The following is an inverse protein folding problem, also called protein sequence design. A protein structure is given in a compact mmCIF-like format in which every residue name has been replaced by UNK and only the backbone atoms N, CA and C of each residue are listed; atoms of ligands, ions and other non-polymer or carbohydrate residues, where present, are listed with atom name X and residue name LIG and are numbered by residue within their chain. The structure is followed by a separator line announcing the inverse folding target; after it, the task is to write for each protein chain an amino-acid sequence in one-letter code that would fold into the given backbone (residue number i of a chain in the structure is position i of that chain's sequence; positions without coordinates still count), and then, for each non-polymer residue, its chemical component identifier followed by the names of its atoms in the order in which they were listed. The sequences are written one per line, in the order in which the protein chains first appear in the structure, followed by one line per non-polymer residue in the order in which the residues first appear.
data_IF_544361412984
#
_entry.id   IF_544361412984
#
_cell.length_a   1.000
_cell.length_b   1.000
_cell.length_c   1.000
_cell.angle_alpha   90.00
_cell.angle_beta   90.00
_cell.angle_gamma   90.00
#
_symmetry.space_group_name_H-M   'P 1'
#
loop_
_entity.id
_entity.type
_entity.pdbx_description
1 polymer ?
#
# COMPACT_ATOMS: atom_id res chain seq x y z
N UNK A 1 -41.38 -16.09 19.30
CA UNK A 1 -42.78 -14.85 19.42
C UNK A 1 -43.32 -14.43 18.25
N UNK A 2 -43.81 -14.81 17.35
CA UNK A 2 -44.03 -13.85 15.68
C UNK A 2 -45.39 -13.01 16.20
N UNK A 3 -45.33 -12.73 14.76
CA UNK A 3 -47.26 -11.64 14.31
C UNK A 3 -46.62 -10.41 14.35
N UNK A 4 -46.70 -9.65 13.16
CA UNK A 4 -47.21 -9.53 11.97
C UNK A 4 -48.01 -7.93 11.94
N UNK A 5 -47.76 -7.09 11.06
CA UNK A 5 -48.74 -6.43 9.88
C UNK A 5 -49.54 -5.92 10.59
N UNK A 6 -50.22 -4.50 10.02
CA UNK A 6 -51.30 -4.29 8.47
C UNK A 6 -51.32 -3.18 8.24
N UNK A 7 -51.48 -2.92 6.95
CA UNK A 7 -52.46 -1.91 6.49
C UNK A 7 -51.76 -1.68 5.52
N UNK A 8 -51.99 -2.26 4.25
CA UNK A 8 -53.16 -2.29 2.60
C UNK A 8 -53.19 -0.98 2.08
N UNK A 9 -52.39 -1.38 0.65
CA UNK A 9 -53.03 -2.02 -0.41
C UNK A 9 -53.83 -1.07 -1.54
N UNK A 10 -53.32 -0.86 -2.33
CA UNK A 10 -54.07 -0.41 -3.67
C UNK A 10 -53.36 -0.78 -5.30
N UNK A 11 -54.00 -2.19 -5.53
CA UNK A 11 -53.83 -2.50 -6.61
C UNK A 11 -52.98 -2.40 -8.29
N UNK A 12 -52.54 -3.32 -8.51
CA UNK A 12 -51.66 -3.58 -10.14
C UNK A 12 -52.69 -3.10 -11.05
N UNK A 13 -52.77 -3.51 -12.62
CA UNK A 13 -52.50 -4.70 -12.70
C UNK A 13 -51.06 -4.53 -14.12
N UNK A 14 -50.35 -5.72 -14.08
CA UNK A 14 -50.23 -6.87 -15.51
C UNK A 14 -49.89 -6.09 -16.53
N UNK A 15 -48.51 -6.34 -17.18
CA UNK A 15 -47.77 -7.05 -18.56
C UNK A 15 -47.41 -7.90 -18.41
N UNK A 16 -47.39 -9.04 -19.28
CA UNK A 16 -46.73 -10.25 -19.32
C UNK A 16 -45.78 -10.05 -20.07
N UNK A 17 -44.67 -10.87 -20.35
CA UNK A 17 -44.08 -11.76 -21.53
C UNK A 17 -42.93 -11.36 -22.15
N UNK A 18 -42.00 -12.51 -22.29
CA UNK A 18 -41.18 -12.19 -22.87
C UNK A 18 -39.76 -12.12 -22.61
N UNK A 19 -38.92 -12.93 -22.13
CA UNK A 19 -37.96 -13.72 -22.45
C UNK A 19 -37.44 -14.61 -21.24
N UNK A 20 -37.61 -16.22 -21.81
CA UNK A 20 -37.39 -17.20 -21.26
C UNK A 20 -35.80 -17.58 -22.11
N UNK A 21 -35.13 -18.42 -21.00
CA UNK A 21 -34.14 -18.94 -21.39
C UNK A 21 -32.69 -18.68 -21.50
N UNK A 22 -31.56 -19.08 -20.86
CA UNK A 22 -30.48 -19.11 -20.84
C UNK A 22 -29.22 -18.17 -20.95
N UNK A 23 -28.89 -18.82 -19.66
CA UNK A 23 -27.39 -19.24 -19.64
C UNK A 23 -26.30 -17.94 -20.03
N UNK A 24 -26.08 -16.95 -18.76
CA UNK A 24 -24.69 -16.95 -18.22
C UNK A 24 -24.57 -17.00 -16.84
N UNK A 25 -24.64 -18.61 -16.54
CA UNK A 25 -23.00 -18.48 -16.30
C UNK A 25 -22.41 -17.87 -15.64
N UNK A 26 -22.66 -16.99 -14.29
CA UNK A 26 -21.95 -16.21 -13.51
C UNK A 26 -20.50 -17.34 -12.97
N UNK A 27 -19.30 -17.10 -13.68
CA UNK A 27 -18.18 -17.48 -13.79
C UNK A 27 -17.79 -17.16 -12.15
N UNK A 28 -18.09 -18.62 -11.72
CA UNK A 28 -17.26 -18.80 -10.58
C UNK A 28 -15.73 -18.88 -10.43
N UNK A 29 -15.01 -17.41 -10.85
CA UNK A 29 -13.82 -16.96 -11.04
C UNK A 29 -13.49 -17.39 -9.36
N UNK A 30 -12.85 -18.75 -9.43
CA UNK A 30 -11.68 -18.67 -8.33
C UNK A 30 -10.60 -18.03 -8.62
N UNK A 31 -10.33 -17.02 -8.13
CA UNK A 31 -9.50 -16.19 -7.93
C UNK A 31 -8.44 -16.99 -7.44
N UNK A 32 -7.86 -17.48 -8.29
CA UNK A 32 -6.34 -18.46 -8.47
C UNK A 32 -5.55 -17.15 -7.69
N UNK A 33 -5.42 -17.04 -6.03
CA UNK A 33 -4.17 -16.45 -5.32
C UNK A 33 -3.15 -16.15 -6.04
N UNK A 34 -2.94 -15.99 -6.90
CA UNK A 34 -1.28 -16.04 -7.84
C UNK A 34 -0.29 -15.67 -6.57
N UNK A 35 0.01 -17.00 -6.25
CA UNK A 35 1.23 -17.18 -5.32
C UNK A 35 2.84 -16.31 -5.07
N UNK A 36 2.91 -15.26 -4.62
CA UNK A 36 4.37 -14.62 -4.55
C UNK A 36 4.96 -14.84 -3.82
N UNK A 37 6.51 -14.74 -4.16
CA UNK A 37 7.51 -15.43 -3.13
C UNK A 37 7.97 -13.55 -2.36
N UNK A 38 7.97 -13.11 -1.62
CA UNK A 38 8.11 -12.35 -0.95
C UNK A 38 9.61 -12.32 -0.05
N UNK A 39 10.54 -12.07 -0.62
CA UNK A 39 11.93 -11.99 0.18
C UNK A 39 12.64 -10.39 0.09
N UNK A 40 13.82 -10.15 1.29
CA UNK A 40 14.90 -9.18 0.99
C UNK A 40 15.88 -9.34 -0.09
N UNK A 41 15.89 -7.82 -0.71
CA UNK A 41 16.35 -8.19 -1.95
C UNK A 41 18.11 -8.17 -1.36
N UNK A 42 18.76 -8.98 -2.28
CA UNK A 42 20.14 -9.39 -2.21
C UNK A 42 20.71 -8.44 -3.69
N UNK A 43 21.92 -8.67 -3.49
CA UNK A 43 23.18 -8.14 -4.22
C UNK A 43 23.26 -8.67 -5.62
N UNK A 44 22.62 -9.79 -6.02
CA UNK A 44 22.11 -10.40 -7.63
C UNK A 44 20.84 -9.79 -7.92
N UNK A 45 20.31 -9.27 -7.01
CA UNK A 45 18.82 -8.44 -7.40
C UNK A 45 19.18 -7.06 -7.96
N UNK A 46 20.54 -6.22 -7.71
CA UNK A 46 20.12 -4.95 -8.12
C UNK A 46 20.37 -4.54 -9.27
N UNK A 47 20.48 -5.14 -10.62
CA UNK A 47 20.17 -4.69 -11.45
C UNK A 47 18.87 -5.19 -12.10
N UNK A 48 18.00 -5.95 -11.99
CA UNK A 48 16.55 -6.19 -12.18
C UNK A 48 16.08 -4.99 -11.53
N UNK A 49 16.41 -4.80 -10.02
CA UNK A 49 15.72 -3.26 -9.42
C UNK A 49 15.70 -2.58 -10.05
N UNK A 50 17.21 -2.40 -10.36
CA UNK A 50 17.04 -0.63 -11.19
C UNK A 50 17.05 -0.42 -12.10
N UNK A 51 16.34 -1.73 -12.95
CA UNK A 51 15.43 -1.47 -14.01
C UNK A 51 13.89 -1.63 -13.70
N UNK A 52 13.81 -2.03 -12.37
CA UNK A 52 12.40 -1.95 -12.37
C UNK A 52 11.93 -0.14 -11.64
N UNK A 53 13.09 -0.07 -11.11
CA UNK A 53 12.85 1.44 -10.66
C UNK A 53 13.00 2.68 -11.35
N UNK A 54 13.64 2.24 -12.67
CA UNK A 54 14.08 3.25 -13.21
C UNK A 54 15.23 4.03 -13.32
N UNK A 55 16.13 3.84 -11.77
CA UNK A 55 17.05 4.83 -11.16
C UNK A 55 18.44 3.75 -10.52
N UNK A 56 19.63 4.38 -10.79
CA UNK A 56 20.67 3.58 -10.29
C UNK A 56 20.51 3.48 -8.37
N UNK A 57 20.69 2.37 -8.30
CA UNK A 57 20.65 2.11 -6.19
C UNK A 57 21.40 2.54 -6.16
N UNK A 58 21.84 3.52 -5.01
CA UNK A 58 23.51 4.09 -4.69
C UNK A 58 23.37 3.41 -2.99
N UNK A 59 22.26 3.07 -2.26
CA UNK A 59 21.83 2.51 -0.68
C UNK A 59 22.26 1.30 -0.93
N UNK A 60 22.51 0.31 0.08
CA UNK A 60 22.36 -1.04 0.75
C UNK A 60 21.13 -1.95 0.07
N UNK A 61 20.80 -3.08 0.06
CA UNK A 61 19.51 -3.42 -0.59
C UNK A 61 18.72 -4.08 0.88
N UNK A 62 19.11 -3.99 1.69
CA UNK A 62 19.15 -4.40 3.02
C UNK A 62 17.76 -4.69 3.72
N UNK A 63 17.28 -2.93 3.19
CA UNK A 63 15.76 -2.16 3.62
C UNK A 63 15.34 -2.30 2.76
N UNK A 64 15.23 -3.40 1.56
CA UNK A 64 14.44 -3.35 0.35
C UNK A 64 13.70 -4.87 0.59
N UNK A 65 12.53 -5.35 0.55
CA UNK A 65 11.61 -6.30 -0.05
C UNK A 65 11.01 -6.24 -1.72
N UNK A 66 11.67 -7.53 -2.26
CA UNK A 66 10.77 -7.83 -3.54
C UNK A 66 10.00 -8.95 -3.32
N UNK A 67 9.01 -8.60 -4.28
CA UNK A 67 8.07 -10.32 -4.73
C UNK A 67 8.47 -10.87 -6.43
N UNK A 68 8.66 -11.64 -6.43
CA UNK A 68 8.56 -12.46 -7.56
C UNK A 68 7.48 -13.66 -7.45
N UNK A 69 7.34 -14.32 -8.81
CA UNK A 69 6.56 -15.12 -8.97
C UNK A 69 6.95 -16.47 -8.48
N UNK A 70 8.15 -16.63 -8.95
CA UNK A 70 9.10 -17.97 -8.16
C UNK A 70 10.72 -17.44 -8.07
N UNK A 71 11.66 -18.02 -7.29
CA UNK A 71 12.80 -17.78 -6.64
C UNK A 71 13.69 -17.16 -7.84
N UNK A 72 13.48 -17.09 -8.93
CA UNK A 72 14.36 -17.01 -10.01
C UNK A 72 13.72 -16.12 -11.30
N UNK A 73 12.18 -16.03 -10.63
CA UNK A 73 12.06 -15.33 -11.68
C UNK A 73 11.39 -13.86 -11.30
N UNK A 74 11.41 -12.83 -12.53
CA UNK A 74 11.44 -11.61 -12.53
C UNK A 74 10.94 -10.73 -11.09
N UNK A 75 11.49 -9.64 -11.25
CA UNK A 75 10.91 -9.17 -9.88
C UNK A 75 9.52 -8.31 -10.29
N UNK A 76 8.57 -8.09 -9.91
CA UNK A 76 7.18 -7.97 -10.00
C UNK A 76 6.64 -6.90 -8.87
N UNK A 77 7.43 -6.60 -7.79
CA UNK A 77 7.19 -5.58 -7.28
C UNK A 77 8.71 -5.46 -5.96
N UNK A 78 8.76 -4.35 -5.67
CA UNK A 78 9.54 -3.41 -4.85
C UNK A 78 9.15 -2.43 -3.41
N UNK A 79 9.19 -2.92 -2.38
CA UNK A 79 9.40 -1.86 -1.13
C UNK A 79 10.41 -1.82 -0.41
N UNK A 80 10.81 -0.63 -0.74
CA UNK A 80 12.25 -0.46 -0.13
C UNK A 80 11.63 0.49 1.60
N UNK A 81 12.12 0.65 2.54
CA UNK A 81 11.73 1.01 3.69
C UNK A 81 12.98 1.28 4.55
N UNK A 82 12.76 2.38 5.91
CA UNK A 82 13.53 2.87 6.61
C UNK A 82 12.94 2.33 8.37
N UNK A 83 14.33 2.57 9.20
CA UNK A 83 13.93 1.99 10.34
C UNK A 83 14.05 3.40 11.22
N UNK A 84 13.20 3.94 11.35
CA UNK A 84 13.35 5.41 12.29
C UNK A 84 12.86 4.67 13.56
N UNK A 85 13.47 6.01 14.67
CA UNK A 85 13.10 6.19 15.89
C UNK A 85 12.43 7.15 16.68
N UNK A 86 11.51 7.17 17.16
CA UNK A 86 10.88 8.54 17.95
C UNK A 86 10.81 8.40 19.44
N UNK A 87 11.75 9.52 20.06
CA UNK A 87 11.95 9.30 21.50
C UNK A 87 10.70 9.41 22.36
N UNK A 88 9.49 9.24 22.02
CA UNK A 88 7.90 9.71 22.95
C UNK A 88 7.32 7.66 22.61
N UNK A 89 7.67 7.31 21.12
CA UNK A 89 6.90 6.37 20.80
C UNK A 89 8.01 4.84 20.09
N UNK A 90 9.13 4.91 20.29
CA UNK A 90 9.98 4.01 20.12
C UNK A 90 10.16 3.69 18.90
N UNK A 91 10.20 2.57 18.09
CA UNK A 91 11.37 1.86 17.01
C UNK A 91 9.79 1.76 16.35
N UNK A 92 9.81 2.39 15.22
CA UNK A 92 8.98 2.48 13.58
C UNK A 92 9.93 2.12 12.32
N UNK A 93 8.80 1.84 11.37
CA UNK A 93 9.41 1.26 10.02
C UNK A 93 8.94 2.78 9.23
N UNK A 94 9.56 3.59 8.68
CA UNK A 94 9.32 3.96 7.69
C UNK A 94 9.03 3.47 6.17
N UNK A 95 8.04 3.61 5.55
CA UNK A 95 7.83 3.01 4.08
C UNK A 95 8.58 4.34 2.92
N UNK A 96 9.27 4.09 2.61
CA UNK A 96 10.10 4.77 1.63
C UNK A 96 9.50 4.73 -0.34
N UNK A 97 8.99 3.44 -0.51
CA UNK A 97 8.59 3.64 -1.36
C UNK A 97 7.87 1.96 -2.15
N UNK A 98 6.68 1.49 -2.99
CA UNK A 98 6.19 0.93 -2.98
C UNK A 98 5.96 0.87 -4.67
N UNK A 99 6.41 0.24 -5.37
CA UNK A 99 6.66 -0.02 -6.79
C UNK A 99 6.13 -1.67 -7.36
N UNK A 100 5.28 -1.58 -8.16
CA UNK A 100 4.50 -2.92 -8.31
C UNK A 100 4.28 -3.03 -9.50
N UNK A 101 4.74 -3.39 -10.67
CA UNK A 101 4.51 -3.94 -12.32
C UNK A 101 3.61 -4.40 -11.85
N UNK A 102 3.25 -5.65 -11.38
CA UNK A 102 1.78 -6.59 -10.97
C UNK A 102 1.36 -5.79 -9.56
N UNK A 103 -0.03 -5.50 -9.36
CA UNK A 103 -1.04 -4.65 -8.46
C UNK A 103 -1.24 -6.07 -7.42
N UNK A 104 -1.10 -7.19 -7.85
CA UNK A 104 -1.40 -8.41 -7.29
C UNK A 104 -0.56 -8.29 -5.95
N UNK A 105 1.04 -7.63 -6.08
CA UNK A 105 1.80 -7.85 -5.44
C UNK A 105 2.24 -6.77 -4.34
N UNK A 106 1.04 -5.65 -4.27
CA UNK A 106 0.91 -4.62 -3.37
C UNK A 106 0.85 -5.31 -2.23
N UNK A 107 -0.23 -6.39 -1.67
CA UNK A 107 -0.66 -6.45 -0.38
C UNK A 107 0.42 -7.22 0.07
N UNK A 108 0.99 -8.88 -0.66
CA UNK A 108 2.12 -9.42 -0.40
C UNK A 108 3.60 -8.87 0.34
N UNK A 109 3.58 -7.63 0.00
CA UNK A 109 4.98 -6.82 -0.09
C UNK A 109 4.20 -6.60 1.29
N UNK A 110 3.57 -5.23 1.49
CA UNK A 110 2.53 -4.71 2.72
C UNK A 110 2.90 -5.85 4.28
N UNK A 111 2.20 -6.84 3.77
CA UNK A 111 1.98 -7.72 4.73
C UNK A 111 3.59 -8.32 5.18
N UNK A 112 4.64 -8.41 4.48
CA UNK A 112 5.76 -8.61 4.78
C UNK A 112 6.75 -7.93 5.63
N UNK A 113 6.21 -6.84 5.30
CA UNK A 113 6.71 -5.72 5.95
C UNK A 113 6.24 -5.54 7.25
N UNK A 114 4.76 -5.96 7.54
CA UNK A 114 4.17 -5.74 8.62
C UNK A 114 4.46 -6.81 9.72
N UNK A 115 4.93 -7.98 9.32
CA UNK A 115 5.78 -9.34 9.88
C UNK A 115 6.98 -9.29 10.43
N UNK A 116 7.67 -8.29 9.42
CA UNK A 116 8.90 -7.66 9.89
C UNK A 116 9.26 -6.72 10.79
N UNK A 117 8.17 -6.00 10.62
CA UNK A 117 8.00 -4.78 11.97
C UNK A 117 7.73 -5.42 13.11
N UNK A 118 6.60 -5.97 13.06
CA UNK A 118 6.67 -6.89 14.67
C UNK A 118 7.62 -7.60 15.24
N UNK A 119 8.89 -8.40 14.03
CA UNK A 119 9.58 -8.95 14.64
C UNK A 119 10.46 -8.29 14.99
N UNK A 120 10.69 -7.31 14.55
CA UNK A 120 11.91 -6.15 14.98
C UNK A 120 11.31 -5.70 16.31
N UNK A 121 10.13 -5.65 16.94
CA UNK A 121 9.67 -4.82 18.01
C UNK A 121 8.82 -3.69 17.56
N UNK A 122 8.67 -3.18 15.86
CA UNK A 122 8.45 -1.85 16.29
C UNK A 122 6.38 -1.55 16.30
N UNK A 123 6.61 -0.47 16.84
CA UNK A 123 4.93 -0.22 17.59
C UNK A 123 3.78 0.33 15.94
N UNK A 124 4.71 0.39 15.15
CA UNK A 124 4.26 1.32 13.92
C UNK A 124 4.93 1.32 12.87
N UNK A 125 4.30 1.40 11.70
CA UNK A 125 4.87 1.47 10.12
C UNK A 125 4.14 2.89 9.48
N UNK A 126 5.01 3.63 9.34
CA UNK A 126 4.87 5.38 9.14
C UNK A 126 4.98 5.13 7.92
N UNK A 127 4.02 6.00 6.65
CA UNK A 127 3.90 5.80 5.56
C UNK A 127 3.30 7.13 4.85
N UNK A 128 4.21 7.86 3.90
CA UNK A 128 3.66 9.07 3.06
C UNK A 128 4.03 8.71 2.07
N UNK A 129 2.76 8.71 0.91
CA UNK A 129 2.61 8.62 -0.28
C UNK A 129 1.43 9.73 -0.75
N UNK A 130 1.56 9.86 -2.14
CA UNK A 130 0.40 10.69 -2.88
C UNK A 130 -0.31 9.42 -3.61
N UNK A 131 0.09 8.17 -3.95
CA UNK A 131 -0.32 7.54 -5.28
C UNK A 131 -1.43 6.76 -4.36
N UNK A 132 -3.13 7.28 -5.23
CA UNK A 132 -4.16 6.73 -4.72
C UNK A 132 -3.86 5.38 -4.76
N UNK A 133 -3.45 4.22 -5.56
CA UNK A 133 -4.06 3.00 -5.39
C UNK A 133 -3.22 2.73 -3.92
N UNK A 134 -2.28 3.06 -3.60
CA UNK A 134 -1.58 2.75 -2.12
C UNK A 134 -2.28 2.84 -1.11
N UNK A 135 -2.96 4.30 -1.23
CA UNK A 135 -3.88 4.96 -0.56
C UNK A 135 -5.05 4.08 -0.17
N UNK A 136 -5.86 3.79 -1.64
CA UNK A 136 -7.11 3.00 -1.53
C UNK A 136 -6.65 1.37 -0.75
N UNK A 137 -5.50 0.97 -1.06
CA UNK A 137 -5.03 -0.13 -0.44
C UNK A 137 -4.85 -0.28 1.12
N UNK A 138 -4.47 0.76 2.05
CA UNK A 138 -4.01 1.13 3.22
C UNK A 138 -5.43 0.95 3.74
N UNK A 139 -6.53 1.97 3.26
CA UNK A 139 -7.67 3.07 3.80
C UNK A 139 -8.33 1.31 3.91
N UNK A 140 -8.33 0.10 3.01
CA UNK A 140 -9.07 -1.28 3.72
C UNK A 140 -8.74 -1.95 4.22
N UNK A 141 -7.48 -1.45 5.56
CA UNK A 141 -6.42 -2.13 6.47
C UNK A 141 -6.86 -0.84 7.39
N UNK A 142 -7.61 -0.28 7.50
CA UNK A 142 -7.81 0.52 9.13
C UNK A 142 -6.50 1.18 9.61
N UNK A 143 -5.85 1.16 8.21
CA UNK A 143 -4.62 2.48 8.80
C UNK A 143 -5.04 3.97 9.22
N UNK A 144 -4.28 4.52 9.45
CA UNK A 144 -5.42 6.02 10.23
C UNK A 144 -4.34 7.20 9.74
N UNK A 145 -5.21 7.58 9.33
CA UNK A 145 -4.90 9.11 8.46
C UNK A 145 -4.50 10.51 9.49
N UNK A 146 -2.75 10.34 9.45
CA UNK A 146 -2.25 11.31 10.68
C UNK A 146 -2.52 12.93 9.88
N UNK A 147 -2.89 13.10 8.75
CA UNK A 147 -3.14 14.41 8.68
C UNK A 147 -4.46 14.82 8.52
N UNK A 148 -5.35 13.84 8.43
CA UNK A 148 -6.46 14.25 9.14
C UNK A 148 -6.92 14.08 10.67
N UNK A 149 -6.39 13.46 11.46
CA UNK A 149 -6.43 12.60 12.79
C UNK A 149 -5.81 14.14 13.93
N UNK A 150 -3.89 14.04 13.17
CA UNK A 150 -3.30 14.68 13.91
C UNK A 150 -2.89 16.02 13.59
N UNK A 151 -3.14 16.36 12.48
CA UNK A 151 -2.78 18.06 11.28
C UNK A 151 -1.54 17.94 11.47
N UNK A 152 -0.79 16.74 10.54
CA UNK A 152 0.40 16.60 10.59
C UNK A 152 0.99 17.40 8.94
N UNK A 153 1.84 18.21 9.03
CA UNK A 153 1.87 18.76 7.47
C UNK A 153 3.29 18.24 7.75
N UNK A 154 3.73 17.83 6.20
CA UNK A 154 5.38 17.59 5.75
C UNK A 154 5.44 19.41 5.00
N UNK A 155 6.79 19.39 4.84
CA UNK A 155 7.27 20.92 4.66
C UNK A 155 8.30 20.49 4.07
N UNK A 156 8.79 21.24 2.99
CA UNK A 156 9.95 21.17 2.05
C UNK A 156 10.90 22.62 1.86
N UNK A 157 12.12 22.41 2.27
CA UNK A 157 12.87 23.75 2.15
C UNK A 157 13.27 23.17 0.96
N UNK A 158 12.98 24.31 -0.13
CA UNK A 158 13.66 24.02 -1.38
C UNK A 158 14.77 24.91 -2.00
N UNK A 159 15.01 26.09 -1.00
CA UNK A 159 15.94 27.06 -1.49
C UNK A 159 16.70 27.17 -0.19
N UNK A 160 17.69 26.63 -0.18
CA UNK A 160 18.69 26.68 1.69
C UNK A 160 19.55 28.14 1.70
N UNK A 161 20.18 28.56 0.26
CA UNK A 161 20.91 29.38 0.26
C UNK A 161 20.07 30.88 1.01
N UNK A 162 18.69 30.74 0.59
CA UNK A 162 17.84 31.81 0.79
C UNK A 162 17.64 31.85 2.51
N UNK A 163 17.67 31.09 3.32
CA UNK A 163 17.88 31.06 4.53
C UNK A 163 19.49 31.19 5.29
N UNK A 164 20.12 31.27 4.58
CA UNK A 164 21.87 31.36 5.70
C UNK A 164 21.97 32.69 5.63
N UNK A 165 21.66 33.87 4.72
CA UNK A 165 21.47 35.21 4.71
C UNK A 165 21.09 36.24 5.67
N UNK A 166 20.31 35.77 6.09
CA UNK A 166 19.29 35.98 7.36
C UNK A 166 19.99 36.61 8.85
N UNK A 167 21.37 36.31 8.69
CA UNK A 167 21.98 36.56 10.12
C UNK A 167 23.12 37.92 9.85
N UNK A 168 23.29 38.73 9.27
CA UNK A 168 24.10 39.74 9.45
C UNK A 168 23.54 40.60 10.70
N UNK A 169 23.41 40.45 11.37
CA UNK A 169 23.49 41.56 12.40
C UNK A 169 23.90 42.79 11.91
N UNK A 170 22.76 43.69 11.95
CA UNK A 170 22.46 45.51 11.98
C UNK A 170 23.54 46.15 12.43
N UNK A 171 24.56 46.91 11.92
CA UNK A 171 25.66 47.42 12.71
C UNK A 171 24.83 48.72 13.21
#
# INVERSE_FOLDING_TARGET
MMVLCFGNNLLCPRIESCFSMEAATASKMSSIQKKFLVRLARQEDKQALEELVGRTLHSPLNDTLIAMEFERGPILGALSYSKIYSTWEGRSIGLNSLQVKDEACRVPLLNELTKMSVSLGCSRIDCQTADDCLISTLTTQNVRDLTEEEKWHCWELDNLAKFVTTDAPAK
#
